data_IF_212342977304
#
_entry.id   IF_212342977304
#
_cell.length_a   1.000
_cell.length_b   1.000
_cell.length_c   1.000
_cell.angle_alpha   90.00
_cell.angle_beta   90.00
_cell.angle_gamma   90.00
#
_symmetry.space_group_name_H-M   'P 1'
#
loop_
_entity.id
_entity.type
_entity.pdbx_description
1 polymer ?
#
# COMPACT_ATOMS: atom_id res chain seq x y z
N UNK A 1 60.80 32.18 -6.84
CA UNK A 1 60.38 31.38 -6.90
C UNK A 1 61.32 29.47 -6.28
N UNK A 2 60.55 29.49 -5.31
CA UNK A 2 59.31 29.04 -5.01
C UNK A 2 58.13 29.16 -4.46
N UNK A 3 57.02 28.54 -4.81
CA UNK A 3 55.77 29.46 -3.94
C UNK A 3 55.33 28.30 -3.22
N UNK A 4 54.96 28.48 -1.70
CA UNK A 4 54.57 27.49 -0.79
C UNK A 4 52.82 27.44 -1.18
N UNK A 5 52.47 25.86 -1.63
CA UNK A 5 51.26 25.51 -1.42
C UNK A 5 50.94 25.11 -0.31
N UNK A 6 49.91 25.44 0.51
CA UNK A 6 48.62 25.47 1.20
C UNK A 6 48.33 23.74 1.51
N UNK A 7 48.62 23.39 2.39
CA UNK A 7 47.64 22.05 2.82
C UNK A 7 46.08 22.25 2.80
N UNK A 8 45.22 21.74 1.48
CA UNK A 8 43.95 21.17 2.13
C UNK A 8 43.84 20.20 2.99
N UNK A 9 42.88 20.29 4.24
CA UNK A 9 42.54 19.49 4.86
C UNK A 9 41.41 18.14 4.48
N UNK A 10 41.70 17.19 5.05
CA UNK A 10 41.37 16.16 4.94
C UNK A 10 39.88 16.24 4.56
N UNK A 11 39.63 15.22 3.47
CA UNK A 11 38.98 14.10 2.74
C UNK A 11 39.36 12.92 3.90
N UNK A 12 38.18 12.43 4.74
CA UNK A 12 37.92 11.36 5.30
C UNK A 12 37.89 10.15 4.82
N UNK A 13 38.02 9.96 3.98
CA UNK A 13 38.11 8.17 2.89
C UNK A 13 37.73 7.66 4.51
N UNK A 14 36.80 7.09 4.02
CA UNK A 14 36.09 5.64 5.07
C UNK A 14 36.98 4.62 5.32
N UNK A 15 37.84 4.17 5.43
CA UNK A 15 39.13 2.83 5.24
C UNK A 15 38.29 2.09 6.23
N UNK A 16 37.71 1.35 5.16
CA UNK A 16 37.44 -0.26 5.54
C UNK A 16 38.45 -0.88 5.74
N UNK A 17 39.50 -1.06 6.66
CA UNK A 17 40.26 -1.72 7.10
C UNK A 17 39.26 -3.27 7.45
N UNK A 18 40.29 -4.39 7.27
CA UNK A 18 39.89 -5.67 7.65
C UNK A 18 40.07 -5.98 9.06
N UNK A 19 38.77 -5.66 9.77
CA UNK A 19 39.33 -5.56 10.85
C UNK A 19 37.95 -5.79 12.14
N UNK A 20 37.98 -6.49 12.46
CA UNK A 20 36.40 -7.46 12.94
C UNK A 20 34.98 -8.56 12.51
N UNK A 21 35.80 -8.80 11.21
CA UNK A 21 34.60 -10.00 10.45
C UNK A 21 34.86 -11.38 10.78
N UNK A 22 35.92 -11.72 11.58
CA UNK A 22 35.93 -12.71 12.41
C UNK A 22 35.20 -13.66 13.26
N UNK A 23 33.85 -13.99 12.99
CA UNK A 23 32.91 -14.70 14.01
C UNK A 23 31.47 -14.33 13.92
N UNK A 24 31.23 -13.62 12.49
CA UNK A 24 29.11 -13.93 12.12
C UNK A 24 29.23 -14.80 11.29
N UNK A 25 27.87 -15.55 11.26
CA UNK A 25 27.40 -16.58 10.70
C UNK A 25 27.32 -15.97 9.40
N UNK A 26 27.38 -16.91 8.24
CA UNK A 26 27.21 -16.41 6.87
C UNK A 26 25.63 -16.08 6.41
N UNK A 27 24.69 -16.53 7.74
CA UNK A 27 23.21 -16.17 7.55
C UNK A 27 22.87 -14.78 8.27
N UNK A 28 23.81 -14.03 8.63
CA UNK A 28 23.11 -12.69 9.23
C UNK A 28 22.86 -11.85 8.89
N UNK A 29 22.39 -11.73 6.88
CA UNK A 29 22.10 -10.59 6.15
C UNK A 29 22.78 -9.23 6.43
N UNK A 30 23.73 -9.48 6.53
CA UNK A 30 24.74 -8.45 7.42
C UNK A 30 24.87 -7.00 6.51
N UNK A 31 23.71 -7.05 5.36
CA UNK A 31 23.85 -5.79 4.18
C UNK A 31 22.63 -5.13 5.53
N UNK A 32 21.70 -5.44 5.82
CA UNK A 32 20.16 -4.57 6.62
C UNK A 32 20.98 -4.35 7.95
N UNK A 33 20.94 -3.25 8.12
CA UNK A 33 20.65 -2.68 9.52
C UNK A 33 19.10 -2.81 9.67
N UNK A 34 19.09 -3.38 10.93
CA UNK A 34 18.14 -3.58 11.65
C UNK A 34 17.44 -2.62 12.79
N UNK A 35 16.05 -2.13 12.65
CA UNK A 35 15.24 -1.20 13.32
C UNK A 35 15.37 -1.38 14.45
N UNK A 36 15.89 -2.77 15.18
CA UNK A 36 14.84 -3.20 16.65
C UNK A 36 16.47 -3.19 16.66
N UNK A 37 16.54 -3.96 18.33
CA UNK A 37 18.21 -4.72 18.70
C UNK A 37 18.18 -5.83 17.99
N UNK A 38 17.78 -6.65 17.05
CA UNK A 38 17.71 -7.62 16.50
C UNK A 38 17.12 -7.51 15.14
N UNK A 39 17.77 -8.39 14.00
CA UNK A 39 16.80 -8.15 12.92
C UNK A 39 15.44 -9.08 13.06
N UNK A 40 14.57 -8.49 12.26
CA UNK A 40 13.27 -9.54 12.49
C UNK A 40 13.26 -10.25 11.26
N UNK A 41 11.93 -11.05 10.95
CA UNK A 41 11.82 -11.93 10.26
C UNK A 41 11.20 -10.78 8.89
N UNK A 42 10.47 -10.11 9.26
CA UNK A 42 9.75 -8.72 8.11
C UNK A 42 11.06 -8.23 7.86
N UNK A 43 12.46 -7.97 8.35
CA UNK A 43 13.53 -7.21 7.49
C UNK A 43 13.88 -7.92 7.28
N UNK A 44 14.75 -9.24 7.14
CA UNK A 44 14.86 -10.00 6.70
C UNK A 44 14.65 -10.46 5.19
N UNK A 45 13.22 -10.38 5.45
CA UNK A 45 12.51 -10.65 3.48
C UNK A 45 12.00 -9.42 3.20
N UNK A 46 12.34 -8.59 3.72
CA UNK A 46 11.32 -7.06 2.87
C UNK A 46 13.01 -6.25 2.31
N UNK A 47 13.50 -6.27 3.46
CA UNK A 47 14.90 -5.31 3.00
C UNK A 47 15.68 -5.06 1.82
N UNK A 48 15.21 -4.65 0.88
CA UNK A 48 16.44 -4.59 -0.47
C UNK A 48 16.21 -5.63 -1.33
N UNK A 49 14.76 -5.82 -1.27
CA UNK A 49 14.55 -7.00 -2.55
C UNK A 49 14.37 -6.22 -3.90
N UNK A 50 13.96 -4.65 -3.75
CA UNK A 50 13.88 -4.04 -4.47
C UNK A 50 15.54 -3.76 -5.00
N UNK A 51 15.73 -4.03 -6.24
CA UNK A 51 17.12 -3.30 -6.72
C UNK A 51 17.45 -2.36 -7.18
N UNK A 52 17.89 -1.77 -6.11
CA UNK A 52 18.16 -0.32 -6.25
C UNK A 52 19.42 -0.07 -6.78
N UNK A 53 19.60 0.52 -7.50
CA UNK A 53 20.80 0.87 -8.25
C UNK A 53 21.97 1.52 -7.17
N UNK A 54 21.68 2.55 -6.26
CA UNK A 54 22.22 3.39 -5.15
C UNK A 54 22.82 1.92 -4.12
N UNK A 55 22.00 1.00 -4.02
CA UNK A 55 22.09 0.20 -3.05
C UNK A 55 23.30 -1.12 -2.61
N UNK A 56 23.17 -1.35 -4.44
CA UNK A 56 24.35 -2.53 -5.05
C UNK A 56 24.28 -2.55 -6.04
N UNK A 57 24.17 -1.55 -6.83
CA UNK A 57 24.97 -1.46 -8.26
C UNK A 57 25.69 -0.18 -9.06
N UNK A 58 26.99 -0.20 -9.75
CA UNK A 58 27.50 0.67 -10.24
C UNK A 58 27.24 1.13 -11.67
N UNK A 59 26.12 0.14 -12.32
CA UNK A 59 25.77 0.36 -13.58
C UNK A 59 24.32 0.72 -14.16
N UNK A 60 23.83 1.01 -13.18
CA UNK A 60 22.33 1.36 -13.29
C UNK A 60 21.36 0.29 -13.49
N UNK A 61 20.14 0.87 -14.52
CA UNK A 61 19.44 -0.42 -14.83
C UNK A 61 19.47 -0.82 -16.17
N UNK A 62 19.33 -2.32 -16.43
CA UNK A 62 19.87 -2.92 -17.64
C UNK A 62 18.24 -2.94 -18.20
N UNK A 63 17.15 -2.44 -18.14
CA UNK A 63 16.21 -2.16 -19.33
C UNK A 63 15.95 -1.07 -19.44
N UNK A 64 15.76 -0.31 -20.09
CA UNK A 64 15.10 1.15 -20.36
C UNK A 64 13.45 0.90 -21.29
N UNK A 65 12.39 1.23 -20.66
CA UNK A 65 11.42 1.86 -21.12
C UNK A 65 11.78 2.43 -22.82
N UNK A 66 10.76 2.30 -23.49
CA UNK A 66 10.81 2.48 -24.71
C UNK A 66 10.56 4.08 -25.01
N UNK A 67 11.34 4.63 -25.83
CA UNK A 67 10.34 5.70 -26.33
C UNK A 67 12.26 6.50 -25.95
N UNK A 68 12.40 8.00 -25.86
CA UNK A 68 12.85 9.09 -26.21
C UNK A 68 13.25 9.44 -24.65
N UNK A 69 12.96 9.07 -23.67
CA UNK A 69 12.67 9.40 -22.11
C UNK A 69 13.63 8.27 -21.59
N UNK A 70 13.88 6.82 -22.09
CA UNK A 70 14.06 5.52 -21.45
C UNK A 70 13.68 5.64 -20.18
N UNK A 71 12.44 5.38 -19.58
CA UNK A 71 11.80 5.25 -18.08
C UNK A 71 12.70 3.90 -17.43
N UNK A 72 13.74 3.99 -16.36
CA UNK A 72 13.72 3.33 -15.67
C UNK A 72 12.71 2.75 -15.17
N UNK A 73 13.24 1.11 -14.31
CA UNK A 73 12.60 0.45 -13.80
C UNK A 73 11.62 1.00 -12.16
N UNK A 74 12.51 1.98 -11.49
CA UNK A 74 11.98 2.95 -10.39
C UNK A 74 12.94 4.46 -11.15
N UNK A 75 11.94 5.68 -10.48
CA UNK A 75 12.52 7.15 -11.27
C UNK A 75 12.54 7.42 -9.97
N UNK A 76 13.39 8.26 -9.52
CA UNK A 76 13.72 9.55 -8.05
C UNK A 76 12.45 10.43 -8.01
N UNK A 77 12.64 10.65 -9.61
CA UNK A 77 11.37 11.84 -9.89
C UNK A 77 10.13 11.47 -9.72
N UNK A 78 9.79 10.35 -9.10
CA UNK A 78 8.25 10.17 -9.44
C UNK A 78 7.50 10.41 -8.61
N UNK A 79 8.36 10.86 -7.43
CA UNK A 79 7.49 12.10 -6.49
C UNK A 79 8.46 13.55 -5.90
N UNK A 80 7.87 14.00 -5.28
CA UNK A 80 8.56 15.22 -5.23
C UNK A 80 9.14 15.37 -3.46
N UNK A 81 8.78 14.17 -3.04
CA UNK A 81 9.49 14.16 -1.64
C UNK A 81 11.18 13.38 -1.98
N UNK A 82 12.29 13.72 -1.65
CA UNK A 82 13.25 13.41 -1.07
C UNK A 82 13.60 12.69 0.09
N UNK A 83 14.26 12.02 0.42
CA UNK A 83 14.77 11.35 1.50
C UNK A 83 16.09 10.47 0.76
N UNK A 84 17.07 10.67 2.09
CA UNK A 84 18.61 10.05 1.62
C UNK A 84 18.56 8.50 1.34
N UNK A 85 17.82 7.92 2.15
CA UNK A 85 17.94 6.37 2.23
C UNK A 85 16.59 5.83 2.41
N UNK A 86 16.16 6.24 1.36
CA UNK A 86 14.40 5.24 0.80
C UNK A 86 13.98 4.41 1.81
N UNK A 87 14.77 2.66 1.99
CA UNK A 87 14.60 1.70 3.07
C UNK A 87 14.78 2.09 4.53
N UNK A 88 14.86 3.61 5.25
CA UNK A 88 14.99 3.54 6.14
C UNK A 88 13.51 3.21 6.98
N UNK A 89 12.47 3.36 5.97
CA UNK A 89 11.23 3.26 6.44
C UNK A 89 10.67 1.52 7.23
N UNK A 90 9.89 1.34 8.11
CA UNK A 90 9.50 0.18 8.28
C UNK A 90 8.32 0.23 8.74
N UNK A 91 7.46 -0.80 8.48
CA UNK A 91 6.24 -0.92 8.89
C UNK A 91 6.17 -1.32 10.64
N UNK A 92 5.40 -0.64 11.20
CA UNK A 92 5.49 -0.82 12.64
C UNK A 92 5.00 -2.15 12.97
N UNK A 93 4.08 -2.45 12.45
CA UNK A 93 3.11 -4.06 12.59
C UNK A 93 4.15 -5.27 11.85
N UNK A 94 5.41 -4.71 11.47
CA UNK A 94 6.31 -5.58 11.02
C UNK A 94 5.44 -6.89 9.68
N UNK A 95 4.29 -6.06 9.02
CA UNK A 95 3.46 -7.10 8.01
C UNK A 95 5.13 -7.29 6.79
N UNK A 96 4.47 -8.49 6.46
CA UNK A 96 4.98 -8.94 5.09
C UNK A 96 3.93 -10.07 4.49
N UNK A 97 4.35 -10.20 3.31
CA UNK A 97 2.79 -11.26 2.55
C UNK A 97 2.33 -12.12 3.79
N UNK A 98 3.04 -13.50 4.19
CA UNK A 98 2.87 -14.25 4.96
C UNK A 98 2.05 -14.37 5.65
N UNK A 99 2.33 -12.91 6.72
CA UNK A 99 2.07 -12.73 7.84
C UNK A 99 0.14 -11.93 7.75
N UNK A 100 0.26 -10.94 6.91
CA UNK A 100 -0.61 -10.67 6.11
C UNK A 100 -1.84 -11.13 5.94
N UNK A 101 -1.57 -11.75 4.74
CA UNK A 101 -2.69 -13.05 4.11
C UNK A 101 -2.96 -13.42 5.51
N UNK A 102 -1.89 -13.97 6.33
CA UNK A 102 -3.00 -15.08 7.21
C UNK A 102 -3.69 -14.46 8.45
N UNK A 103 -3.30 -12.98 8.75
CA UNK A 103 -4.17 -12.05 9.21
C UNK A 103 -5.68 -11.47 8.76
N UNK A 104 -5.59 -11.49 7.42
CA UNK A 104 -6.89 -11.30 6.47
C UNK A 104 -7.49 -12.51 6.57
N UNK A 105 -6.97 -13.67 6.27
CA UNK A 105 -7.59 -15.19 6.61
C UNK A 105 -8.29 -15.43 7.87
N UNK A 106 -7.75 -14.91 8.76
CA UNK A 106 -8.50 -15.09 10.14
C UNK A 106 -9.99 -14.08 10.49
N UNK A 107 -9.46 -13.08 9.67
CA UNK A 107 -10.50 -11.65 9.65
C UNK A 107 -11.54 -12.44 8.42
N UNK A 108 -11.84 -12.72 7.78
CA UNK A 108 -12.85 -13.03 6.54
C UNK A 108 -13.41 -14.28 7.28
N UNK A 109 -12.39 -15.45 7.45
CA UNK A 109 -13.57 -16.45 8.39
C UNK A 109 -14.49 -15.82 9.46
N UNK A 110 -13.79 -14.94 10.09
CA UNK A 110 -14.86 -14.36 11.66
C UNK A 110 -15.79 -13.83 10.84
N UNK A 111 -15.72 -13.16 10.01
CA UNK A 111 -17.08 -12.18 9.10
C UNK A 111 -17.87 -13.55 8.72
N UNK A 112 -17.73 -14.35 8.07
CA UNK A 112 -18.36 -15.27 7.40
C UNK A 112 -19.15 -16.24 8.22
N UNK A 113 -18.50 -16.62 9.67
CA UNK A 113 -19.04 -16.78 10.56
C UNK A 113 -20.43 -15.80 11.69
N UNK A 114 -19.82 -14.86 11.50
CA UNK A 114 -20.87 -13.92 11.84
C UNK A 114 -21.90 -13.48 11.43
N UNK A 115 -21.73 -13.50 9.74
CA UNK A 115 -23.08 -13.40 8.72
C UNK A 115 -24.24 -14.81 9.17
N UNK A 116 -23.19 -15.77 9.23
CA UNK A 116 -24.04 -17.14 8.99
C UNK A 116 -25.26 -17.30 10.50
N UNK A 117 -24.29 -16.81 11.69
CA UNK A 117 -24.91 -16.84 12.98
C UNK A 117 -25.77 -16.34 12.87
N UNK A 118 -25.64 -15.03 11.94
CA UNK A 118 -26.56 -13.71 12.49
C UNK A 118 -28.12 -14.26 11.55
N UNK A 119 -27.46 -14.44 10.42
CA UNK A 119 -28.82 -15.49 9.24
C UNK A 119 -29.43 -16.60 10.18
N UNK A 120 -29.35 -17.38 10.99
CA UNK A 120 -29.29 -18.52 11.63
C UNK A 120 -30.41 -17.91 13.32
N UNK A 121 -29.90 -16.74 13.56
CA UNK A 121 -30.36 -16.67 14.30
C UNK A 121 -31.84 -15.82 14.41
N UNK A 122 -32.20 -15.19 12.81
CA UNK A 122 -33.09 -14.09 12.36
C UNK A 122 -32.84 -12.76 12.64
N UNK A 123 -31.60 -12.36 12.94
CA UNK A 123 -31.24 -10.82 13.20
C UNK A 123 -31.70 -10.08 12.00
N UNK A 124 -31.81 -9.81 11.09
CA UNK A 124 -32.40 -9.15 10.16
C UNK A 124 -33.78 -8.84 10.09
N UNK A 125 -34.34 -9.68 10.99
CA UNK A 125 -35.60 -9.49 10.98
C UNK A 125 -36.00 -8.09 11.85
N UNK A 126 -34.97 -7.45 12.54
CA UNK A 126 -34.74 -7.00 13.83
C UNK A 126 -33.96 -5.67 13.49
N UNK A 127 -33.84 -5.67 12.42
CA UNK A 127 -33.34 -4.23 11.38
C UNK A 127 -34.56 -3.31 10.74
N UNK A 128 -34.06 -1.81 11.28
CA UNK A 128 -35.56 -1.06 10.94
C UNK A 128 -35.51 -1.13 9.36
N UNK A 129 -36.63 -0.81 9.08
CA UNK A 129 -37.05 -1.05 7.55
C UNK A 129 -36.85 0.34 7.17
N UNK A 130 -37.08 1.31 7.61
CA UNK A 130 -36.22 2.79 7.18
C UNK A 130 -34.97 2.35 6.54
N UNK A 131 -34.27 2.37 7.73
CA UNK A 131 -32.83 2.31 7.49
C UNK A 131 -32.55 1.60 6.50
N UNK A 132 -32.91 0.21 6.10
CA UNK A 132 -32.57 -0.73 4.95
C UNK A 132 -32.78 0.01 3.64
N UNK A 133 -34.56 0.49 3.61
CA UNK A 133 -34.91 0.97 2.64
C UNK A 133 -33.88 2.36 1.88
N UNK A 134 -34.39 3.83 2.93
CA UNK A 134 -33.52 4.62 2.69
C UNK A 134 -32.32 4.95 3.03
N UNK A 135 -31.20 4.07 3.76
CA UNK A 135 -30.15 4.58 3.63
C UNK A 135 -29.47 3.37 2.76
N UNK A 136 -29.21 2.23 3.57
CA UNK A 136 -28.31 0.90 3.05
C UNK A 136 -28.59 0.82 1.31
N UNK A 137 -30.08 0.68 1.18
CA UNK A 137 -30.51 0.31 -0.38
C UNK A 137 -29.71 1.85 -1.00
N UNK A 138 -30.31 2.64 -0.62
CA UNK A 138 -29.68 4.05 -1.80
C UNK A 138 -28.88 4.67 -1.80
N UNK A 139 -27.38 4.53 -0.35
CA UNK A 139 -26.38 5.11 -0.50
C UNK A 139 -25.53 4.63 0.40
N UNK A 140 -24.94 2.87 0.78
CA UNK A 140 -24.31 2.02 1.52
C UNK A 140 -23.05 1.52 0.29
N UNK A 141 -23.96 1.35 -0.97
CA UNK A 141 -23.05 1.02 -2.23
C UNK A 141 -22.09 1.75 -2.48
N UNK A 142 -22.59 2.75 -2.44
CA UNK A 142 -21.38 4.07 -3.01
C UNK A 142 -20.43 4.61 -2.64
N UNK A 143 -20.21 3.97 -0.92
CA UNK A 143 -18.80 3.97 -0.42
C UNK A 143 -17.43 2.82 -1.21
N UNK A 144 -18.47 2.01 -1.90
CA UNK A 144 -17.03 0.77 -2.05
C UNK A 144 -16.44 1.77 -3.81
N UNK A 145 -17.18 2.68 -4.21
CA UNK A 145 -16.57 3.44 -5.24
C UNK A 145 -15.81 4.06 -5.05
N UNK A 146 -15.84 5.14 -3.76
CA UNK A 146 -14.55 5.64 -3.51
C UNK A 146 -13.58 4.60 -2.53
N UNK A 147 -13.78 3.63 -1.88
CA UNK A 147 -12.58 2.45 -1.73
C UNK A 147 -11.66 2.20 -2.81
N UNK A 148 -12.57 1.79 -4.08
CA UNK A 148 -12.40 1.21 -5.30
C UNK A 148 -11.48 2.28 -5.69
N UNK A 149 -11.38 3.97 -6.07
CA UNK A 149 -10.08 4.86 -5.78
C UNK A 149 -9.26 4.91 -5.21
N UNK A 150 -9.34 4.40 -3.89
CA UNK A 150 -8.58 4.02 -3.66
C UNK A 150 -7.21 3.60 -3.45
N UNK A 151 -7.86 2.23 -3.61
CA UNK A 151 -7.14 0.91 -4.21
C UNK A 151 -6.45 1.29 -4.98
N UNK A 152 -6.85 1.80 -5.64
CA UNK A 152 -6.30 2.44 -7.47
C UNK A 152 -5.26 3.41 -7.38
N UNK A 153 -5.63 4.55 -6.30
CA UNK A 153 -4.23 5.43 -5.79
C UNK A 153 -2.99 4.40 -5.48
N UNK A 154 -3.53 3.48 -4.24
CA UNK A 154 -2.15 2.41 -3.83
C UNK A 154 -1.60 1.38 -4.89
N UNK A 155 -2.47 0.97 -5.49
CA UNK A 155 -2.10 0.25 -6.34
C UNK A 155 -0.68 1.18 -7.40
N UNK A 156 -0.79 2.30 -7.53
CA UNK A 156 -0.38 2.67 -8.54
C UNK A 156 1.28 3.03 -7.29
N UNK A 157 1.12 3.95 -6.67
CA UNK A 157 1.98 4.02 -5.21
C UNK A 157 2.61 2.76 -5.19
N UNK A 158 2.23 1.64 -4.79
CA UNK A 158 3.16 0.08 -4.82
C UNK A 158 3.91 0.24 -5.35
N UNK A 159 3.44 0.33 -7.15
CA UNK A 159 4.34 0.10 -8.50
C UNK A 159 5.82 1.57 -8.07
N UNK A 160 5.79 2.50 -7.77
CA UNK A 160 6.53 3.43 -7.98
C UNK A 160 7.20 3.88 -6.62
N UNK A 161 6.95 3.24 -5.72
CA UNK A 161 7.67 3.14 -4.32
C UNK A 161 9.38 3.48 -4.57
N UNK A 162 10.00 3.86 -3.99
CA UNK A 162 11.13 3.49 -4.22
C UNK A 162 11.87 3.61 -2.89
N UNK A 163 11.45 1.83 -1.97
CA UNK A 163 11.99 1.23 -1.60
C UNK A 163 10.91 -0.58 -1.22
N UNK A 164 11.36 -1.30 -1.55
CA UNK A 164 10.38 -2.61 -0.80
C UNK A 164 9.62 -2.25 -0.03
N UNK A 165 10.42 -2.02 1.45
CA UNK A 165 9.02 -1.76 2.84
C UNK A 165 8.12 -0.90 3.09
N UNK A 166 8.22 0.41 1.70
CA UNK A 166 6.97 1.18 1.07
C UNK A 166 5.96 0.58 0.04
N UNK A 167 6.36 -0.28 -0.79
CA UNK A 167 5.98 -0.65 -2.18
C UNK A 167 4.84 -1.63 -1.31
N UNK A 168 5.59 -3.04 -0.41
CA UNK A 168 4.58 -3.69 0.34
C UNK A 168 3.48 -2.97 1.38
N UNK A 169 4.00 -2.13 2.27
CA UNK A 169 2.75 -1.14 2.54
C UNK A 169 1.31 -0.76 2.02
N UNK A 170 2.28 0.01 1.28
CA UNK A 170 1.16 0.61 -0.16
C UNK A 170 0.54 -0.65 -0.30
N UNK A 171 0.85 -1.68 -0.90
CA UNK A 171 0.17 -2.79 -1.33
C UNK A 171 -0.94 -3.25 -0.59
N UNK A 172 -0.65 -3.38 0.46
CA UNK A 172 -1.62 -3.62 1.28
C UNK A 172 -2.41 -3.16 1.94
N UNK A 173 -2.02 -1.48 1.87
CA UNK A 173 -3.13 -1.04 1.98
C UNK A 173 -4.17 -0.83 0.72
N UNK A 174 -3.71 -0.67 -0.19
CA UNK A 174 -4.44 -0.56 -1.90
C UNK A 174 -5.59 -2.35 -1.44
N UNK A 175 -4.84 -3.31 -1.05
CA UNK A 175 -5.65 -4.40 -0.83
C UNK A 175 -6.85 -4.69 0.11
N UNK A 176 -6.27 -3.47 1.28
CA UNK A 176 -7.60 -3.45 2.33
C UNK A 176 -8.97 -2.42 1.58
N UNK A 177 -8.60 -1.54 1.12
CA UNK A 177 -9.32 -0.60 0.16
C UNK A 177 -10.00 -1.67 -0.73
N UNK A 178 -9.86 -2.28 -1.58
CA UNK A 178 -10.49 -3.16 -2.51
C UNK A 178 -11.40 -4.20 -1.57
N UNK A 179 -10.77 -4.78 -0.22
CA UNK A 179 -11.57 -5.61 0.09
C UNK A 179 -12.34 -4.93 0.86
N UNK A 180 -12.47 -4.13 1.31
CA UNK A 180 -13.15 -2.80 1.83
C UNK A 180 -14.72 -2.91 1.01
N UNK A 181 -14.11 -2.70 0.03
CA UNK A 181 -14.93 -2.09 -1.82
C UNK A 181 -15.93 -3.30 -1.79
N UNK A 182 -15.27 -4.89 -1.79
CA UNK A 182 -16.03 -5.87 -2.11
C UNK A 182 -16.67 -6.42 -0.92
N UNK A 183 -16.53 -6.38 0.89
CA UNK A 183 -17.06 -6.63 1.64
C UNK A 183 -18.25 -5.55 1.74
N UNK A 184 -18.88 -4.67 1.26
CA UNK A 184 -19.61 -3.58 1.05
C UNK A 184 -20.85 -4.41 -0.34
N UNK A 185 -20.29 -4.91 -0.86
CA UNK A 185 -21.21 -5.69 -1.90
C UNK A 185 -21.42 -6.76 -1.49
N UNK A 186 -20.82 -7.75 -0.81
CA UNK A 186 -20.89 -8.78 -0.19
C UNK A 186 -21.97 -8.93 1.01
N UNK A 187 -22.28 -7.38 1.81
CA UNK A 187 -23.05 -7.56 2.73
C UNK A 187 -24.42 -6.68 1.93
N UNK A 188 -23.96 -6.51 1.26
CA UNK A 188 -26.08 -6.39 0.72
C UNK A 188 -26.24 -7.41 -0.28
N UNK A 189 -25.45 -8.17 -0.87
CA UNK A 189 -26.16 -9.58 -1.47
C UNK A 189 -26.53 -10.52 -0.43
N UNK A 190 -26.23 -10.54 0.97
CA UNK A 190 -26.52 -11.14 2.07
C UNK A 190 -27.63 -10.91 2.60
N UNK A 191 -27.88 -9.52 2.68
CA UNK A 191 -29.39 -8.53 2.96
C UNK A 191 -30.10 -8.86 1.78
N UNK A 192 -30.07 -8.95 0.76
CA UNK A 192 -30.72 -9.18 -0.38
C UNK A 192 -30.83 -10.68 -0.74
N UNK A 193 -30.54 -11.89 0.06
CA UNK A 193 -30.57 -12.97 0.27
C UNK A 193 -32.04 -13.39 1.61
N UNK A 194 -31.84 -12.87 2.72
CA UNK A 194 -32.14 -12.85 3.94
C UNK A 194 -33.20 -11.99 4.18
N UNK A 195 -33.52 -10.63 3.40
CA UNK A 195 -35.04 -10.15 3.59
C UNK A 195 -35.49 -9.98 2.16
N UNK A 196 -37.08 -10.56 2.27
CA UNK A 196 -37.79 -10.35 1.24
C UNK A 196 -37.64 -8.94 0.80
N UNK A 197 -37.61 -8.63 -0.30
CA UNK A 197 -38.15 -7.62 -1.01
C UNK A 197 -36.90 -6.61 -0.97
N UNK A 198 -35.86 -6.38 -0.25
CA UNK A 198 -34.51 -5.81 -0.19
C UNK A 198 -34.21 -5.73 -1.47
N UNK A 199 -33.45 -4.69 -2.34
CA UNK A 199 -33.16 -4.39 -3.42
C UNK A 199 -32.28 -3.29 -3.51
N UNK A 200 -30.85 -3.12 -4.06
CA UNK A 200 -29.96 -2.04 -4.27
C UNK A 200 -31.08 -0.88 -5.40
N UNK A 201 -31.05 -0.20 -4.52
CA UNK A 201 -31.71 1.42 -5.44
C UNK A 201 -30.82 2.34 -6.05
N UNK A 202 -30.19 1.54 -7.14
CA UNK A 202 -29.34 1.78 -8.42
C UNK A 202 -28.34 2.44 -7.86
N UNK A 203 -27.16 2.41 -6.84
CA UNK A 203 -26.07 3.22 -6.71
C UNK A 203 -25.03 3.50 -7.73
N UNK A 204 -24.94 2.63 -8.23
CA UNK A 204 -24.27 3.31 -9.72
C UNK A 204 -24.59 4.47 -10.39
N UNK A 205 -25.93 4.80 -10.77
CA UNK A 205 -26.36 5.89 -11.05
C UNK A 205 -26.79 7.08 -10.09
N UNK A 206 -26.93 6.33 -8.78
CA UNK A 206 -26.73 7.95 -7.88
C UNK A 206 -25.34 8.51 -8.07
N UNK A 207 -24.42 7.71 -8.06
CA UNK A 207 -23.05 7.88 -8.07
C UNK A 207 -22.50 8.80 -9.22
N UNK A 208 -23.26 8.59 -10.53
CA UNK A 208 -23.26 9.06 -11.38
C UNK A 208 -23.64 10.44 -11.73
N UNK A 209 -25.21 10.84 -11.11
CA UNK A 209 -25.94 11.39 -11.42
C UNK A 209 -26.15 12.54 -10.55
N UNK A 210 -26.18 12.40 -9.18
CA UNK A 210 -26.81 12.43 -8.09
C UNK A 210 -25.75 13.73 -7.49
N UNK A 211 -26.86 15.18 -7.57
CA UNK A 211 -25.38 15.87 -6.68
C UNK A 211 -25.65 15.73 -5.31
N UNK A 212 -25.46 15.12 -4.48
CA UNK A 212 -24.72 14.74 -3.28
C UNK A 212 -23.32 14.15 -3.16
N UNK A 213 -23.30 13.24 -3.99
CA UNK A 213 -21.95 12.34 -4.67
C UNK A 213 -21.38 12.97 -5.15
N UNK A 214 -21.63 14.36 -6.06
CA UNK A 214 -20.77 14.71 -7.31
C UNK A 214 -19.00 15.37 -6.52
N UNK A 215 -19.10 15.81 -5.28
CA UNK A 215 -17.80 16.13 -4.79
C UNK A 215 -16.98 15.37 -3.98
N UNK A 216 -17.30 13.94 -4.04
CA UNK A 216 -16.98 12.44 -3.26
C UNK A 216 -16.58 12.14 -4.40
N UNK A 217 -17.04 11.78 -6.05
CA UNK A 217 -16.83 11.98 -7.35
C UNK A 217 -15.71 12.27 -7.77
N UNK A 218 -15.40 13.85 -8.08
CA UNK A 218 -14.56 14.47 -8.24
C UNK A 218 -13.33 13.97 -7.41
N UNK A 219 -13.34 13.69 -5.79
CA UNK A 219 -12.23 13.73 -5.07
C UNK A 219 -11.77 12.33 -5.37
N UNK A 220 -12.37 11.28 -5.88
CA UNK A 220 -12.07 9.69 -6.30
C UNK A 220 -11.27 9.83 -7.83
N UNK A 221 -11.69 10.53 -8.40
CA UNK A 221 -11.09 11.07 -9.77
C UNK A 221 -9.92 11.61 -9.77
N UNK A 222 -9.80 12.54 -8.77
CA UNK A 222 -8.95 13.27 -8.68
C UNK A 222 -7.71 12.85 -8.07
N UNK A 223 -7.83 11.56 -7.36
CA UNK A 223 -7.17 10.62 -6.65
C UNK A 223 -6.41 9.47 -7.47
N UNK A 224 -7.34 9.60 -8.00
CA UNK A 224 -6.95 7.95 -9.24
C UNK A 224 -5.85 9.22 -10.89
N UNK A 225 -6.44 10.31 -11.11
CA UNK A 225 -5.88 10.24 -12.27
C UNK A 225 -4.92 12.17 -12.10
N UNK A 226 -5.23 12.14 -10.56
CA UNK A 226 -5.08 14.20 -10.62
C UNK A 226 -3.60 14.45 -10.35
N UNK A 227 -3.04 13.61 -10.17
CA UNK A 227 -1.49 13.35 -9.77
C UNK A 227 -0.09 12.24 -10.52
N UNK A 228 0.73 12.04 -10.93
CA UNK A 228 1.44 11.36 -11.00
C UNK A 228 2.65 11.26 -10.29
N UNK A 229 2.90 11.84 -8.46
CA UNK A 229 3.68 11.89 -7.55
C UNK A 229 2.61 10.78 -7.10
N UNK A 230 3.60 9.21 -6.63
CA UNK A 230 3.03 8.55 -5.57
C UNK A 230 2.66 8.94 -4.34
N UNK A 231 3.74 9.65 -3.46
CA UNK A 231 3.35 9.93 -2.68
C UNK A 231 2.53 10.78 -2.02
N UNK A 232 2.67 11.58 -2.88
CA UNK A 232 0.48 12.71 -3.00
C UNK A 232 -0.55 11.80 -3.06
N UNK A 233 -0.05 10.51 -3.82
CA UNK A 233 -1.14 9.56 -4.05
C UNK A 233 -1.70 9.03 -2.73
N UNK A 234 -0.76 8.78 -1.46
CA UNK A 234 -1.10 7.79 -0.82
C UNK A 234 -0.98 8.54 0.54
#
# INVERSE_FOLDING_TARGET
>A
MPGTVRRHEGHEQMTTGPGSAFGKAPRDHLYITPRKRRLSEYEAVTCYTQPGPDAFDIEGWFTLGPGPEHRTAWRKESTRLTHPHWWDFRDPAQQWQRTYVRMQAEQERAIERATEDAAAAGAYADLDRSWLTEVIAGHYRIWSFLEYALFRAFAVASREALSDTLGNVLCFQGFDHMRHAQAVVLYLMLLEENIEGFRDQGAKQRWLEDPEYQPMRALAEKLMLGTDDWAEMA
#
